data_IF_502769000623
#
_entry.id   IF_502769000623
#
_cell.length_a   1.000
_cell.length_b   1.000
_cell.length_c   1.000
_cell.angle_alpha   90.00
_cell.angle_beta   90.00
_cell.angle_gamma   90.00
#
_symmetry.space_group_name_H-M   'P 1'
#
loop_
_entity.id
_entity.type
_entity.pdbx_description
1 polymer ?
#
# COMPACT_ATOMS: atom_id res chain seq x y z
N UNK A 1 13.94 22.11 -6.96
CA UNK A 1 13.94 20.95 -7.65
C UNK A 1 12.93 20.03 -7.81
N UNK A 2 12.04 20.01 -8.47
CA UNK A 2 10.66 18.59 -8.22
C UNK A 2 12.01 17.23 -8.89
N UNK A 3 11.17 16.55 -7.86
CA UNK A 3 11.72 15.40 -8.65
C UNK A 3 11.31 14.79 -10.00
N UNK A 4 12.16 14.17 -10.81
CA UNK A 4 11.89 13.58 -12.21
C UNK A 4 11.02 12.59 -12.32
N UNK A 5 10.03 12.56 -12.60
CA UNK A 5 9.25 11.55 -12.62
C UNK A 5 7.92 11.35 -13.77
N UNK A 6 8.10 10.30 -14.45
CA UNK A 6 7.23 8.96 -15.38
C UNK A 6 5.66 8.20 -14.69
N UNK A 7 4.75 9.14 -15.45
CA UNK A 7 4.19 8.18 -15.24
C UNK A 7 3.72 6.94 -16.37
N UNK A 8 3.51 5.85 -16.46
CA UNK A 8 2.68 5.38 -17.63
C UNK A 8 1.07 4.44 -16.61
N UNK A 9 0.46 4.53 -17.83
CA UNK A 9 -0.80 4.26 -17.57
C UNK A 9 -0.63 3.36 -18.74
N UNK A 10 -1.38 1.58 -18.39
CA UNK A 10 -1.71 0.34 -19.12
C UNK A 10 -3.29 0.03 -19.37
N UNK A 11 -3.93 -0.15 -20.67
CA UNK A 11 -5.28 0.00 -20.51
C UNK A 11 -5.59 -1.57 -21.26
N UNK A 12 -6.46 -2.21 -21.18
CA UNK A 12 -7.09 -3.16 -22.08
C UNK A 12 -7.78 -4.06 -21.58
N UNK A 13 -8.62 -5.12 -22.13
CA UNK A 13 -9.37 -5.92 -21.99
C UNK A 13 -9.44 -6.57 -20.65
N UNK A 14 -8.23 -7.15 -20.59
CA UNK A 14 -8.41 -8.26 -19.43
C UNK A 14 -6.91 -7.75 -18.51
N UNK A 15 -7.04 -6.86 -17.86
CA UNK A 15 -6.22 -6.22 -17.10
C UNK A 15 -5.94 -6.82 -15.88
N UNK A 16 -6.77 -7.29 -15.25
CA UNK A 16 -6.80 -8.49 -13.77
C UNK A 16 -5.45 -9.27 -14.02
N UNK A 17 -5.03 -9.72 -14.89
CA UNK A 17 -3.80 -10.57 -15.04
C UNK A 17 -2.61 -9.68 -15.07
N UNK A 18 -2.41 -8.67 -15.16
CA UNK A 18 -1.49 -7.60 -15.46
C UNK A 18 -1.46 -6.56 -13.74
N UNK A 19 -2.19 -6.50 -12.93
CA UNK A 19 -2.62 -6.15 -11.44
C UNK A 19 -2.39 -7.79 -10.73
N UNK A 20 -2.55 -8.35 -10.37
CA UNK A 20 -2.27 -9.58 -10.22
C UNK A 20 -3.00 -9.77 -8.81
N UNK A 21 -2.68 -10.40 -7.52
CA UNK A 21 -2.95 -10.33 -5.79
C UNK A 21 -2.62 -9.04 -5.91
N UNK A 22 -3.71 -8.14 -5.24
CA UNK A 22 -3.36 -7.01 -4.62
C UNK A 22 -2.11 -5.92 -4.94
N UNK A 23 -2.20 -6.24 -6.75
CA UNK A 23 -1.57 -5.52 -7.38
C UNK A 23 -0.11 -5.75 -7.49
N UNK A 24 0.01 -7.22 -6.86
CA UNK A 24 1.57 -7.44 -6.97
C UNK A 24 2.12 -7.58 -7.97
N UNK A 25 1.41 -8.57 -9.32
CA UNK A 25 2.16 -7.82 -10.53
C UNK A 25 2.57 -6.71 -11.25
N UNK A 26 1.54 -5.91 -11.22
CA UNK A 26 1.56 -4.33 -11.33
C UNK A 26 3.31 -4.02 -10.59
N UNK A 27 3.01 -4.09 -9.52
CA UNK A 27 4.52 -3.59 -8.67
C UNK A 27 5.61 -4.43 -9.07
N UNK A 28 5.64 -5.28 -9.26
CA UNK A 28 6.85 -5.96 -10.03
C UNK A 28 7.23 -5.83 -11.16
N UNK A 29 6.16 -4.95 -12.27
CA UNK A 29 7.08 -4.66 -13.45
C UNK A 29 7.19 -3.16 -13.27
N UNK A 30 6.68 -2.40 -12.24
CA UNK A 30 6.92 -1.13 -12.26
C UNK A 30 8.55 -1.17 -11.59
N UNK A 31 8.91 -1.89 -10.82
CA UNK A 31 9.99 -2.03 -10.30
C UNK A 31 11.28 -2.72 -11.12
N UNK A 32 10.62 -3.40 -12.42
CA UNK A 32 11.43 -3.74 -13.81
C UNK A 32 11.92 -2.90 -14.24
N UNK A 33 10.66 -2.21 -15.00
CA UNK A 33 10.82 -1.01 -15.32
C UNK A 33 11.61 0.14 -15.29
N UNK A 34 11.37 0.02 -13.59
CA UNK A 34 12.43 1.24 -12.89
C UNK A 34 13.33 1.13 -13.35
N UNK A 35 14.08 -0.42 -13.11
CA UNK A 35 15.41 -0.80 -13.02
C UNK A 35 16.10 -0.46 -13.99
N UNK A 36 15.04 -1.01 -15.45
CA UNK A 36 15.85 -0.63 -17.01
C UNK A 36 16.18 0.91 -16.96
N UNK A 37 14.65 1.54 -16.54
CA UNK A 37 15.34 3.12 -17.22
C UNK A 37 15.98 4.02 -16.22
N UNK A 38 16.39 3.40 -15.12
CA UNK A 38 17.42 4.10 -14.44
C UNK A 38 19.06 3.91 -14.66
N UNK A 39 18.72 2.60 -15.82
CA UNK A 39 19.90 1.76 -15.73
C UNK A 39 20.76 3.16 -16.70
N UNK A 40 22.09 3.27 -16.53
CA UNK A 40 22.99 4.36 -17.09
C UNK A 40 22.43 5.65 -17.11
N UNK A 41 21.54 6.26 -16.12
CA UNK A 41 21.19 7.55 -15.58
C UNK A 41 21.64 7.94 -14.56
N UNK A 42 22.05 9.32 -14.40
CA UNK A 42 23.18 9.99 -13.27
C UNK A 42 21.71 10.53 -12.66
N UNK A 43 20.66 10.70 -12.60
CA UNK A 43 19.68 11.42 -11.99
C UNK A 43 18.68 10.17 -11.96
N UNK A 44 18.20 9.83 -10.71
CA UNK A 44 17.40 8.90 -10.58
C UNK A 44 15.58 9.61 -10.93
N UNK A 45 15.37 8.77 -12.15
CA UNK A 45 14.01 9.03 -12.82
C UNK A 45 13.01 8.11 -11.86
N UNK A 46 11.63 8.91 -11.20
CA UNK A 46 10.91 8.25 -10.59
C UNK A 46 9.64 7.28 -11.76
N UNK A 47 9.81 6.39 -11.22
CA UNK A 47 8.84 5.55 -12.34
C UNK A 47 6.99 5.14 -11.96
N UNK A 48 6.47 5.31 -12.55
CA UNK A 48 5.12 4.90 -11.14
C UNK A 48 4.01 3.93 -13.35
N UNK A 49 4.09 2.71 -13.06
CA UNK A 49 2.80 2.22 -13.75
C UNK A 49 1.61 2.19 -12.76
N UNK A 50 0.65 2.05 -13.65
CA UNK A 50 -0.74 1.67 -13.15
C UNK A 50 -1.31 1.66 -14.52
N UNK A 51 -2.59 0.97 -14.23
CA UNK A 51 -3.96 0.52 -14.70
C UNK A 51 -5.25 0.87 -14.78
N UNK A 52 -6.04 1.36 -15.27
CA UNK A 52 -7.28 1.78 -15.34
C UNK A 52 -7.47 2.62 -13.87
N UNK A 53 -6.87 3.20 -13.11
CA UNK A 53 -6.42 3.69 -11.92
C UNK A 53 -6.70 2.79 -10.88
N UNK A 54 -5.99 1.98 -11.05
CA UNK A 54 -6.00 0.70 -9.75
C UNK A 54 -5.09 1.25 -8.56
N UNK A 55 -4.24 1.89 -8.95
CA UNK A 55 -3.65 2.17 -7.48
C UNK A 55 -4.37 3.11 -6.93
N UNK A 56 -5.28 4.08 -7.20
CA UNK A 56 -6.08 5.02 -6.05
C UNK A 56 -7.31 3.55 -6.05
N UNK A 57 -7.85 3.16 -7.11
CA UNK A 57 -8.68 2.65 -5.98
C UNK A 57 -8.64 1.56 -5.37
N UNK A 58 -7.32 1.15 -5.39
CA UNK A 58 -6.69 0.32 -4.41
C UNK A 58 -6.14 0.93 -3.18
N UNK A 59 -5.65 1.91 -2.77
CA UNK A 59 -5.93 3.20 -1.70
C UNK A 59 -6.91 3.15 -1.15
N UNK A 60 -8.29 3.69 -1.86
CA UNK A 60 -9.75 3.92 -1.09
C UNK A 60 -10.60 2.49 -0.46
N UNK A 61 -9.60 1.16 -1.51
CA UNK A 61 -10.38 0.17 -0.54
C UNK A 61 -9.55 -0.32 0.64
N UNK A 62 -7.91 0.08 0.64
CA UNK A 62 -7.45 -0.06 1.73
C UNK A 62 -7.41 1.07 3.09
N UNK A 63 -8.21 2.34 2.64
CA UNK A 63 -8.96 3.17 3.81
C UNK A 63 -9.81 3.07 4.12
N UNK A 64 -10.86 2.71 3.68
CA UNK A 64 -12.07 1.90 4.04
C UNK A 64 -11.64 0.27 5.11
N UNK A 65 -10.92 -0.49 4.10
CA UNK A 65 -10.65 -1.81 5.57
C UNK A 65 -9.74 -1.42 6.99
N UNK A 66 -8.95 0.09 6.68
CA UNK A 66 -8.29 0.33 7.81
C UNK A 66 -9.21 0.53 9.14
N UNK A 67 -10.39 1.77 8.32
CA UNK A 67 -11.48 2.13 9.51
C UNK A 67 -12.33 1.08 9.83
N UNK A 68 -13.01 -0.15 8.79
CA UNK A 68 -13.84 -1.12 9.05
C UNK A 68 -12.65 -2.31 10.22
N UNK A 69 -11.61 -2.56 9.74
CA UNK A 69 -10.89 -3.03 10.99
C UNK A 69 -10.78 -2.49 12.36
N UNK A 70 -10.17 -1.01 12.41
CA UNK A 70 -10.24 0.01 13.56
C UNK A 70 -11.83 -0.52 14.29
N UNK A 71 -12.85 -0.16 13.82
CA UNK A 71 -14.26 -0.49 14.55
C UNK A 71 -14.29 -1.56 15.06
N UNK A 72 -14.16 -2.56 14.48
CA UNK A 72 -13.97 -4.54 14.99
C UNK A 72 -13.34 -4.81 16.05
N UNK A 73 -11.41 -4.30 15.86
CA UNK A 73 -10.81 -4.41 17.38
C UNK A 73 -11.06 -3.18 18.65
N UNK A 74 -11.69 -2.29 18.37
CA UNK A 74 -12.66 -1.62 19.18
C UNK A 74 -13.44 -2.15 19.79
N UNK A 75 -14.17 -2.46 19.05
CA UNK A 75 -15.31 -3.44 19.64
C UNK A 75 -15.38 -4.65 20.31
N UNK A 76 -14.08 -5.67 19.75
CA UNK A 76 -14.13 -7.09 20.28
C UNK A 76 -13.15 -6.84 21.44
N UNK A 77 -12.50 -5.62 21.66
CA UNK A 77 -11.17 -5.64 22.23
C UNK A 77 -10.30 -6.49 22.26
N UNK A 78 -9.98 -6.87 21.26
CA UNK A 78 -8.75 -8.22 20.16
C UNK A 78 -8.08 -7.33 19.18
N UNK A 79 -6.78 -7.19 19.74
CA UNK A 79 -5.57 -6.71 18.06
C UNK A 79 -6.04 -7.45 16.85
N UNK A 80 -5.69 -6.36 15.72
CA UNK A 80 -6.13 -7.05 14.31
C UNK A 80 -4.63 -7.41 13.22
N UNK A 81 -4.62 -8.22 13.03
CA UNK A 81 -3.79 -8.91 12.34
C UNK A 81 -4.02 -8.50 10.67
N UNK A 82 -3.28 -7.23 10.09
CA UNK A 82 -3.97 -7.68 8.62
C UNK A 82 -2.59 -8.26 7.70
N UNK A 83 -3.29 -8.98 6.44
CA UNK A 83 -2.17 -9.34 5.74
C UNK A 83 -0.81 -8.85 5.29
N UNK A 84 0.23 -9.48 4.76
CA UNK A 84 1.18 -8.93 4.44
C UNK A 84 1.17 -7.94 3.54
N UNK A 85 2.01 -6.73 3.07
CA UNK A 85 1.30 -5.31 1.73
C UNK A 85 2.80 -5.40 2.15
N UNK A 86 3.02 -4.14 0.62
CA UNK A 86 4.11 -3.47 0.61
C UNK A 86 3.93 -1.93 1.62
N UNK A 87 5.88 -1.45 1.63
CA UNK A 87 5.55 -0.11 2.31
C UNK A 87 4.75 0.76 2.28
N UNK A 88 4.57 0.90 0.90
CA UNK A 88 3.55 1.77 0.33
C UNK A 88 2.00 1.84 0.85
N UNK A 89 1.48 0.72 0.81
CA UNK A 89 -0.19 0.40 1.35
C UNK A 89 0.23 0.37 3.37
N UNK A 90 1.26 -0.41 3.87
CA UNK A 90 1.07 -0.21 5.18
C UNK A 90 1.39 1.49 5.56
N UNK A 91 2.15 2.13 4.80
CA UNK A 91 1.87 3.31 5.09
C UNK A 91 0.70 4.17 4.76
N UNK A 92 -0.09 3.89 3.80
CA UNK A 92 -1.64 4.58 4.02
C UNK A 92 -2.78 3.93 5.09
N UNK A 93 -2.31 2.74 5.59
CA UNK A 93 -2.97 1.85 6.46
C UNK A 93 -2.90 3.09 7.64
N UNK A 94 -1.58 3.00 7.91
CA UNK A 94 -1.15 4.07 9.16
C UNK A 94 -1.36 5.44 9.59
N UNK A 95 -1.51 6.21 7.94
CA UNK A 95 -1.98 7.21 7.71
C UNK A 95 -3.47 7.53 8.11
N UNK A 96 -4.57 6.37 7.70
CA UNK A 96 -5.58 6.46 7.55
C UNK A 96 -5.98 6.06 9.07
N UNK A 97 -5.34 6.10 10.32
CA UNK A 97 -5.91 5.54 11.38
C UNK A 97 -4.93 6.24 12.35
N UNK A 98 -4.12 7.33 11.74
CA UNK A 98 -2.88 8.19 12.78
C UNK A 98 -3.98 9.09 13.73
N UNK A 99 -5.44 9.33 13.12
CA UNK A 99 -6.22 10.37 14.31
C UNK A 99 -7.15 9.27 14.73
N UNK A 100 -6.75 7.92 14.95
CA UNK A 100 -8.17 7.74 15.73
C UNK A 100 -8.06 7.39 17.03
N UNK A 101 -8.92 7.42 18.17
CA UNK A 101 -9.22 7.92 19.25
C UNK A 101 -8.64 6.80 19.83
N UNK A 102 -9.63 5.66 19.39
CA UNK A 102 -9.20 3.80 19.78
C UNK A 102 -8.11 3.08 19.56
N UNK A 103 -7.45 2.68 18.95
CA UNK A 103 -6.66 2.32 18.13
C UNK A 103 -5.58 3.16 17.57
N UNK A 104 -4.67 1.94 17.96
CA UNK A 104 -2.93 2.43 17.19
C UNK A 104 -2.62 1.48 15.96
N UNK A 105 -1.71 1.67 15.23
CA UNK A 105 -1.21 0.76 14.62
C UNK A 105 0.60 0.70 14.14
N UNK A 106 1.22 -0.39 14.16
CA UNK A 106 2.40 -0.68 13.86
C UNK A 106 2.47 -1.68 12.75
N UNK A 107 4.01 -2.11 12.40
CA UNK A 107 4.19 -3.13 11.63
C UNK A 107 4.98 -4.11 12.28
N UNK A 108 4.88 -5.35 12.12
CA UNK A 108 5.44 -6.29 12.45
C UNK A 108 5.62 -7.23 11.22
N UNK A 109 6.57 -8.04 11.48
CA UNK A 109 7.99 -9.05 10.84
C UNK A 109 8.49 -8.74 9.83
N UNK A 110 9.25 -9.43 9.02
CA UNK A 110 10.12 -9.08 8.02
C UNK A 110 9.57 -9.58 6.57
N UNK A 111 10.09 -8.23 5.57
CA UNK A 111 9.43 -8.33 4.39
C UNK A 111 10.16 -9.58 3.69
N UNK A 112 9.38 -10.31 2.70
CA UNK A 112 8.25 -9.38 2.27
C UNK A 112 6.75 -9.92 2.86
N UNK A 113 6.61 -10.36 4.14
CA UNK A 113 5.79 -11.07 4.98
C UNK A 113 5.30 -9.74 6.44
N UNK A 114 6.15 -8.45 5.93
CA UNK A 114 5.79 -7.77 6.61
C UNK A 114 4.28 -7.05 6.49
N UNK A 115 4.10 -6.76 7.52
CA UNK A 115 2.34 -6.65 7.87
C UNK A 115 1.59 -5.37 8.85
N UNK A 116 1.00 -5.20 8.86
CA UNK A 116 0.33 -3.96 9.42
C UNK A 116 -0.32 -4.68 10.92
N UNK A 117 0.05 -3.95 12.48
CA UNK A 117 -1.21 -4.65 12.92
C UNK A 117 -1.50 -3.84 13.80
N UNK A 118 -3.36 -3.86 14.00
CA UNK A 118 -4.26 -2.51 14.79
C UNK A 118 -3.93 -3.34 16.26
N UNK A 119 -3.94 -2.28 17.24
CA UNK A 119 -4.14 -2.29 18.45
C UNK A 119 -4.94 -1.43 19.20
N UNK A 120 -5.60 -1.51 20.61
CA UNK A 120 -6.26 -0.81 21.28
C UNK A 120 -5.58 0.23 21.84
N UNK A 121 -5.33 1.41 21.90
CA UNK A 121 -4.99 2.62 22.52
C UNK A 121 -4.88 2.08 24.16
N UNK A 122 -4.26 2.47 24.73
CA UNK A 122 -4.00 1.91 26.60
C UNK A 122 -4.99 2.85 27.11
N UNK A 123 -5.87 2.86 27.97
CA UNK A 123 -6.39 3.89 28.11
C UNK A 123 -6.12 4.28 29.90
N UNK A 124 -5.29 5.63 30.30
CA UNK A 124 -4.99 5.82 31.70
C UNK A 124 -5.92 5.76 32.58
#
# INVERSE_FOLDING_TARGET
>A
LGDVYKRQDISGETMGKIIGHHGETLDSMQYLVSLVVNRDRDEYLRVTLDTEGYRGRREQTLIRLAHRLAQKAARSGRRMRLEPMNPYERRILHSALQQNDAVTTHSEGEEPNRHVVITLKQQN
#
